data_IF_940557487961
#
_entry.id   IF_940557487961
#
_cell.length_a   1.000
_cell.length_b   1.000
_cell.length_c   1.000
_cell.angle_alpha   90.00
_cell.angle_beta   90.00
_cell.angle_gamma   90.00
#
_symmetry.space_group_name_H-M   'P 1'
#
loop_
_entity.id
_entity.type
_entity.pdbx_description
1 polymer ?
#
# COMPACT_ATOMS: atom_id res chain seq x y z
N UNK A 1 -18.96 -17.32 -50.40
CA UNK A 1 -19.34 -17.23 -49.09
C UNK A 1 -19.20 -15.66 -48.68
N UNK A 2 -20.09 -14.73 -48.49
CA UNK A 2 -20.08 -13.95 -48.40
C UNK A 2 -19.82 -13.90 -46.99
N UNK A 3 -18.40 -13.46 -45.91
CA UNK A 3 -18.12 -13.47 -44.67
C UNK A 3 -19.25 -12.14 -44.32
N UNK A 4 -20.08 -12.30 -43.52
CA UNK A 4 -20.58 -11.31 -42.95
C UNK A 4 -20.24 -11.36 -41.04
N UNK A 5 -19.10 -11.69 -41.06
CA UNK A 5 -18.23 -12.21 -39.85
C UNK A 5 -17.12 -11.75 -39.54
N UNK A 6 -17.15 -10.76 -38.85
CA UNK A 6 -15.13 -10.30 -38.09
C UNK A 6 -14.75 -11.51 -38.20
N UNK A 7 -12.80 -11.61 -38.68
CA UNK A 7 -11.95 -12.07 -38.03
C UNK A 7 -11.30 -11.25 -37.17
N UNK A 8 -11.10 -11.77 -35.79
CA UNK A 8 -10.03 -11.37 -34.90
C UNK A 8 -8.81 -11.64 -34.78
N UNK A 9 -8.07 -10.78 -34.88
CA UNK A 9 -6.31 -11.48 -34.63
C UNK A 9 -6.25 -10.15 -33.82
N UNK A 10 -5.19 -10.93 -32.99
CA UNK A 10 -4.81 -10.15 -31.61
C UNK A 10 -3.36 -10.03 -31.94
N UNK A 11 -2.61 -8.56 -31.85
CA UNK A 11 -1.41 -8.34 -32.22
C UNK A 11 -1.00 -7.60 -31.40
N UNK A 12 -1.63 -7.64 -30.12
CA UNK A 12 -0.91 -7.10 -28.18
C UNK A 12 0.47 -7.12 -28.30
N UNK A 13 1.44 -7.83 -28.66
CA UNK A 13 2.47 -8.51 -28.90
C UNK A 13 3.47 -7.47 -29.54
N UNK A 14 2.42 -6.83 -30.54
CA UNK A 14 3.68 -5.71 -31.23
C UNK A 14 3.64 -4.16 -30.48
N UNK A 15 2.71 -3.62 -29.74
CA UNK A 15 2.51 -2.50 -28.99
C UNK A 15 3.69 -1.96 -28.76
N UNK A 16 4.68 -2.63 -28.63
CA UNK A 16 6.38 -2.02 -28.25
C UNK A 16 7.24 -1.63 -29.74
N UNK A 17 6.43 -2.52 -30.58
CA UNK A 17 6.88 -2.16 -32.09
C UNK A 17 6.80 -0.73 -32.98
N UNK A 18 5.13 0.19 -32.34
CA UNK A 18 4.80 0.90 -32.58
C UNK A 18 5.48 2.35 -32.31
N UNK A 19 5.98 2.86 -32.83
CA UNK A 19 6.31 4.61 -32.98
C UNK A 19 5.23 6.26 -33.23
N UNK A 20 6.19 6.68 -32.24
CA UNK A 20 5.14 8.13 -31.60
C UNK A 20 5.12 8.39 -33.14
N UNK A 21 3.74 8.55 -33.88
CA UNK A 21 3.48 9.73 -34.98
C UNK A 21 2.64 8.39 -35.74
N UNK A 22 3.56 8.23 -36.89
CA UNK A 22 2.73 7.40 -38.33
C UNK A 22 2.85 6.19 -38.22
N UNK A 23 2.41 5.18 -37.84
CA UNK A 23 2.60 3.90 -38.13
C UNK A 23 1.33 3.27 -39.67
N UNK A 24 2.53 1.93 -39.78
CA UNK A 24 1.86 1.37 -41.41
C UNK A 24 0.99 0.21 -40.63
N UNK A 25 -0.23 -0.22 -41.07
CA UNK A 25 -0.56 -1.92 -41.18
C UNK A 25 -0.57 -2.27 -42.38
N UNK A 26 0.07 -3.31 -42.97
CA UNK A 26 0.06 -3.73 -43.96
C UNK A 26 -1.39 -5.20 -44.09
N UNK A 27 -1.83 -5.27 -44.83
CA UNK A 27 -3.16 -6.26 -44.78
C UNK A 27 -3.11 -6.98 -45.90
N UNK A 28 -2.38 -8.25 -46.37
CA UNK A 28 -2.50 -9.27 -47.74
C UNK A 28 -3.39 -9.86 -47.80
N UNK A 29 -4.47 -9.80 -48.47
CA UNK A 29 -5.46 -10.82 -49.37
C UNK A 29 -5.31 -11.40 -50.25
N UNK A 30 -5.97 -12.59 -50.42
CA UNK A 30 -5.54 -13.49 -51.42
C UNK A 30 -7.12 -14.23 -51.79
N UNK A 31 -7.50 -14.22 -52.96
CA UNK A 31 -8.00 -14.84 -54.43
C UNK A 31 -7.93 -15.99 -54.23
N UNK A 32 -9.07 -17.12 -53.94
CA UNK A 32 -8.66 -18.38 -54.17
C UNK A 32 -8.70 -18.41 -55.38
N UNK A 33 -9.32 -17.79 -56.42
CA UNK A 33 -8.55 -17.91 -58.08
C UNK A 33 -8.39 -16.83 -58.94
N UNK A 34 -7.47 -17.02 -59.84
CA UNK A 34 -7.41 -15.64 -60.89
C UNK A 34 -8.38 -15.07 -61.33
N UNK A 35 -9.82 -15.61 -61.85
CA UNK A 35 -11.11 -15.23 -62.32
C UNK A 35 -12.20 -14.81 -61.08
N UNK A 36 -11.77 -14.94 -59.95
CA UNK A 36 -12.40 -14.25 -58.62
C UNK A 36 -12.72 -12.91 -59.05
N UNK A 37 -14.54 -12.37 -58.67
CA UNK A 37 -14.43 -11.11 -58.62
C UNK A 37 -15.05 -10.42 -57.81
N UNK A 38 -14.84 -10.87 -56.54
CA UNK A 38 -15.70 -10.27 -55.21
C UNK A 38 -15.07 -10.53 -54.14
N UNK A 39 -13.73 -9.74 -54.30
CA UNK A 39 -13.06 -9.43 -53.06
C UNK A 39 -12.88 -8.06 -52.95
N UNK A 40 -13.47 -8.43 -51.47
CA UNK A 40 -14.02 -7.22 -50.77
C UNK A 40 -13.29 -7.44 -49.09
N UNK A 41 -12.56 -6.43 -48.80
CA UNK A 41 -11.76 -5.66 -47.85
C UNK A 41 -12.07 -5.20 -47.03
N UNK A 42 -13.12 -5.27 -45.74
CA UNK A 42 -13.06 -4.28 -44.65
C UNK A 42 -12.11 -4.23 -43.56
N UNK A 43 -11.26 -3.88 -42.85
CA UNK A 43 -10.79 -3.71 -41.97
C UNK A 43 -11.06 -2.50 -40.83
N UNK A 44 -10.78 -3.18 -39.43
CA UNK A 44 -11.05 -2.12 -38.53
C UNK A 44 -9.93 -2.46 -37.57
N UNK A 45 -9.36 -1.39 -37.15
CA UNK A 45 -8.34 -2.07 -35.97
C UNK A 45 -8.93 -1.08 -34.78
N UNK A 46 -9.26 -1.93 -33.66
CA UNK A 46 -9.57 -1.12 -32.65
C UNK A 46 -8.27 -1.20 -31.59
N UNK A 47 -8.35 -0.05 -30.86
CA UNK A 47 -7.38 -0.22 -29.70
C UNK A 47 -7.94 0.07 -28.50
N UNK A 48 -8.13 -0.67 -27.70
CA UNK A 48 -9.25 -0.40 -26.35
C UNK A 48 -7.26 -0.32 -25.49
N UNK A 49 -7.33 1.33 -25.09
CA UNK A 49 -6.94 1.57 -23.81
C UNK A 49 -7.45 1.49 -22.23
N UNK A 50 -6.95 0.29 -21.83
CA UNK A 50 -7.18 0.49 -20.70
C UNK A 50 -6.76 1.27 -19.56
N UNK A 51 -7.77 2.42 -19.47
CA UNK A 51 -7.46 3.44 -19.05
C UNK A 51 -8.05 2.98 -17.26
N UNK A 52 -7.13 2.70 -16.36
CA UNK A 52 -7.87 2.91 -15.05
C UNK A 52 -8.43 4.38 -14.96
N UNK A 53 -9.91 4.65 -14.50
CA UNK A 53 -10.15 5.95 -14.91
C UNK A 53 -9.66 6.51 -13.08
N UNK A 54 -8.44 7.33 -13.06
CA UNK A 54 -8.16 7.91 -12.14
C UNK A 54 -8.90 8.96 -11.68
N UNK A 55 -10.35 9.10 -11.10
CA UNK A 55 -10.62 9.81 -10.51
C UNK A 55 -9.69 11.27 -9.61
N UNK A 56 -9.20 11.70 -10.00
CA UNK A 56 -8.73 12.22 -9.44
C UNK A 56 -8.77 13.22 -7.95
N UNK A 57 -10.08 13.23 -7.77
CA UNK A 57 -10.35 12.74 -6.69
C UNK A 57 -9.48 12.24 -5.30
N UNK A 58 -9.79 10.90 -5.78
CA UNK A 58 -9.02 10.00 -4.75
C UNK A 58 -7.79 9.82 -5.16
N UNK A 59 -7.35 9.88 -6.00
CA UNK A 59 -5.60 9.77 -5.72
C UNK A 59 -4.71 9.53 -4.53
N UNK A 60 -5.15 10.95 -3.90
CA UNK A 60 -4.44 10.74 -2.80
C UNK A 60 -4.52 9.75 -1.49
N UNK A 61 -5.90 9.16 -1.86
CA UNK A 61 -7.12 7.88 -0.60
C UNK A 61 -6.10 6.68 -1.30
N UNK A 62 -5.79 6.66 -2.57
CA UNK A 62 -5.10 5.87 -3.49
C UNK A 62 -3.99 5.16 -3.33
N UNK A 63 -3.18 6.66 -2.92
CA UNK A 63 -1.53 6.25 -2.65
C UNK A 63 -1.47 6.66 -1.35
N UNK A 64 -2.19 5.84 -0.50
CA UNK A 64 -1.88 5.90 1.00
C UNK A 64 -2.07 4.16 1.33
N UNK A 65 -3.08 3.97 0.46
CA UNK A 65 -3.62 2.23 0.43
C UNK A 65 -2.21 1.60 -0.46
N UNK A 66 -1.87 2.35 -1.59
CA UNK A 66 -0.58 1.61 -2.18
C UNK A 66 0.84 1.89 -1.60
N UNK A 67 0.80 2.95 0.00
CA UNK A 67 2.44 3.06 -0.33
C UNK A 67 2.55 3.22 1.17
N UNK A 68 1.70 3.78 2.17
CA UNK A 68 1.49 3.92 3.80
C UNK A 68 2.09 1.97 4.17
N UNK A 69 2.79 2.00 4.79
CA UNK A 69 2.90 0.47 6.09
C UNK A 69 3.22 0.80 7.38
N UNK A 70 2.24 0.12 7.67
CA UNK A 70 3.03 -0.31 9.41
C UNK A 70 4.02 -1.11 9.37
N UNK A 71 5.37 -0.85 9.94
CA UNK A 71 6.84 -1.73 9.97
C UNK A 71 7.09 -2.11 11.30
N UNK A 72 6.82 -1.20 12.41
CA UNK A 72 7.17 -1.73 13.68
C UNK A 72 6.72 -1.54 14.91
N UNK A 73 6.06 -2.75 15.57
CA UNK A 73 5.39 -2.51 16.44
C UNK A 73 5.16 -2.70 18.24
N UNK A 74 5.90 -1.95 18.81
CA UNK A 74 5.99 -2.56 20.10
C UNK A 74 5.08 -2.38 21.47
N UNK A 75 3.95 -3.80 20.99
CA UNK A 75 3.00 -3.88 21.80
C UNK A 75 2.97 -4.29 23.47
N UNK A 76 4.11 -4.70 23.80
CA UNK A 76 4.69 -4.78 25.22
C UNK A 76 6.34 -5.06 25.66
N UNK A 77 6.43 -3.91 25.31
CA UNK A 77 7.80 -3.26 25.89
C UNK A 77 8.67 -3.77 27.37
N UNK A 78 9.40 -3.76 27.79
CA UNK A 78 10.20 -4.17 28.82
C UNK A 78 9.80 -3.60 30.09
N UNK A 79 8.84 -3.90 30.98
CA UNK A 79 8.53 -3.14 31.81
C UNK A 79 7.89 -1.56 32.12
N UNK A 80 7.79 -0.85 30.82
CA UNK A 80 7.23 0.04 30.62
C UNK A 80 6.24 0.60 29.56
N UNK A 81 5.19 0.08 29.83
CA UNK A 81 4.11 -0.01 28.54
C UNK A 81 3.82 1.86 27.73
N UNK A 82 4.23 2.72 28.81
CA UNK A 82 4.06 3.77 28.36
C UNK A 82 5.08 3.77 26.92
N UNK A 83 6.04 3.43 26.67
CA UNK A 83 6.83 3.33 25.65
C UNK A 83 6.29 2.54 24.35
N UNK A 84 5.04 2.45 24.00
CA UNK A 84 4.55 1.67 23.11
C UNK A 84 4.34 2.49 22.19
N UNK A 85 4.76 2.14 20.76
CA UNK A 85 4.72 2.55 19.82
C UNK A 85 3.81 1.71 18.41
N UNK A 86 3.48 2.49 16.95
CA UNK A 86 3.36 2.05 16.32
C UNK A 86 4.15 2.92 15.40
N UNK A 87 5.13 2.13 14.14
CA UNK A 87 6.07 2.91 13.25
C UNK A 87 5.49 2.97 11.98
N UNK A 88 5.44 3.91 10.82
CA UNK A 88 4.77 3.82 9.71
C UNK A 88 6.21 4.43 8.57
N UNK A 89 6.15 3.75 7.70
CA UNK A 89 7.18 3.71 6.68
C UNK A 89 5.86 4.14 4.99
N UNK A 90 6.73 5.45 4.21
CA UNK A 90 6.25 5.51 3.14
C UNK A 90 7.25 4.93 2.03
N UNK A 91 6.18 3.71 1.34
CA UNK A 91 7.04 3.34 0.45
C UNK A 91 6.85 3.22 -1.12
N UNK A 92 5.92 4.56 -0.88
CA UNK A 92 5.99 4.92 -2.30
C UNK A 92 6.83 6.22 -2.60
N UNK A 93 6.89 6.40 -3.94
CA UNK A 93 7.72 7.67 -4.43
C UNK A 93 7.67 9.12 -4.52
N UNK A 94 5.93 9.32 -3.96
CA UNK A 94 5.32 10.29 -3.59
C UNK A 94 5.10 10.98 -1.84
N UNK A 95 4.84 12.06 -1.77
CA UNK A 95 4.48 12.56 -0.13
C UNK A 95 3.19 12.12 0.01
N UNK A 96 2.88 11.47 1.26
CA UNK A 96 1.35 10.83 1.68
C UNK A 96 1.11 11.86 2.23
N UNK A 97 -0.30 12.31 2.13
CA UNK A 97 -0.83 13.47 3.47
C UNK A 97 -1.63 12.10 4.09
N UNK A 98 -1.62 11.90 5.48
CA UNK A 98 -2.18 11.43 6.56
C UNK A 98 -3.09 12.21 6.67
N UNK A 99 -3.24 13.64 6.48
CA UNK A 99 -4.48 14.62 7.64
C UNK A 99 -5.57 13.48 7.24
N UNK A 100 -6.21 13.33 8.92
CA UNK A 100 -7.39 12.41 9.22
C UNK A 100 -7.34 11.40 9.13
N UNK A 101 -6.63 10.36 8.40
CA UNK A 101 -5.93 8.70 8.82
C UNK A 101 -6.06 8.72 9.99
N UNK A 102 -7.11 7.29 10.40
CA UNK A 102 -7.85 7.06 11.51
C UNK A 102 -7.42 5.65 12.23
N UNK A 103 -7.11 5.68 13.47
CA UNK A 103 -7.69 4.03 13.96
C UNK A 103 -9.16 4.13 14.47
N UNK A 104 -9.22 2.86 13.54
CA UNK A 104 -10.92 2.13 14.40
C UNK A 104 -10.80 1.19 15.01
N UNK A 105 -9.07 0.12 15.07
CA UNK A 105 -9.14 -0.83 16.02
C UNK A 105 -7.99 -0.91 16.42
N UNK A 106 -8.00 -1.41 17.65
CA UNK A 106 -6.73 -1.36 18.31
C UNK A 106 -6.50 -0.18 19.15
N UNK A 107 -5.93 0.85 18.98
CA UNK A 107 -5.87 2.28 19.65
C UNK A 107 -7.09 3.45 19.25
N UNK A 108 -6.77 4.29 20.22
CA UNK A 108 -7.63 5.68 19.80
C UNK A 108 -6.72 6.64 18.90
N UNK A 109 -6.52 7.11 18.02
CA UNK A 109 -5.53 8.36 17.52
C UNK A 109 -6.40 8.59 15.81
N UNK A 110 -6.24 9.99 15.83
CA UNK A 110 -6.37 10.43 14.15
C UNK A 110 -5.25 11.38 13.98
N UNK A 111 -5.07 11.53 12.99
CA UNK A 111 -3.02 12.09 12.43
C UNK A 111 -4.09 13.67 12.50
N UNK A 112 -3.28 14.43 12.94
CA UNK A 112 -3.47 15.99 13.05
C UNK A 112 -3.43 16.36 11.47
N UNK A 113 -4.04 17.57 11.01
CA UNK A 113 -3.84 18.50 9.74
C UNK A 113 -2.71 18.56 9.53
N UNK A 114 -2.46 18.40 8.18
CA UNK A 114 -1.26 18.53 7.87
C UNK A 114 -0.10 17.76 8.09
N UNK A 115 -0.62 16.89 8.44
CA UNK A 115 0.55 15.39 8.43
C UNK A 115 1.20 14.94 7.42
N UNK A 116 2.34 14.89 6.45
CA UNK A 116 3.01 15.11 6.06
C UNK A 116 3.94 14.21 5.80
N UNK A 117 4.20 13.05 5.02
CA UNK A 117 5.18 11.39 5.63
C UNK A 117 5.84 11.55 3.86
N UNK A 118 7.21 12.38 4.14
CA UNK A 118 7.51 11.97 2.37
C UNK A 118 8.18 11.04 2.19
N UNK A 119 8.50 10.65 1.13
CA UNK A 119 8.93 9.23 -0.09
C UNK A 119 9.86 8.76 1.07
N UNK A 120 9.76 7.42 1.12
CA UNK A 120 10.59 6.64 2.20
C UNK A 120 10.86 6.96 3.45
N UNK A 121 10.84 8.15 4.30
CA UNK A 121 10.43 8.98 5.35
C UNK A 121 9.60 7.79 6.21
N UNK A 122 10.04 7.90 7.66
CA UNK A 122 8.95 7.23 8.75
C UNK A 122 8.53 8.36 9.93
N UNK A 123 7.73 7.79 10.34
CA UNK A 123 6.75 8.60 11.36
C UNK A 123 6.09 7.45 13.00
N UNK A 124 5.92 7.81 13.77
CA UNK A 124 5.71 7.16 14.66
C UNK A 124 4.12 7.85 15.56
N UNK A 125 3.35 6.64 16.30
CA UNK A 125 2.16 6.82 16.79
C UNK A 125 2.55 6.61 18.04
N UNK A 126 2.58 6.72 18.90
CA UNK A 126 3.20 6.50 20.56
C UNK A 126 2.51 7.02 21.75
N UNK A 127 2.81 5.87 22.81
CA UNK A 127 1.47 5.55 23.40
C UNK A 127 1.62 7.30 24.89
N UNK A 128 2.71 7.25 24.88
CA UNK A 128 3.29 8.32 25.76
C UNK A 128 4.00 9.21 25.05
N UNK A 129 4.55 10.79 24.50
CA UNK A 129 5.31 11.16 23.78
C UNK A 129 6.44 11.76 24.78
N UNK A 130 6.10 11.67 25.80
CA UNK A 130 7.08 12.55 27.21
C UNK A 130 7.68 11.15 27.43
N UNK A 131 6.97 10.05 27.71
CA UNK A 131 7.98 8.85 28.16
C UNK A 131 8.71 8.01 27.33
N UNK A 132 8.55 8.04 25.92
CA UNK A 132 8.89 7.30 24.57
C UNK A 132 10.32 8.30 24.27
N UNK A 133 10.18 9.46 24.36
CA UNK A 133 11.33 10.07 23.70
C UNK A 133 12.62 10.51 25.23
N UNK A 134 11.94 10.02 26.52
CA UNK A 134 12.62 9.57 27.53
C UNK A 134 13.66 8.56 27.04
N UNK A 135 13.04 7.15 26.59
CA UNK A 135 13.83 6.39 26.28
C UNK A 135 14.53 5.71 24.66
N UNK A 136 13.93 6.50 24.19
CA UNK A 136 14.29 7.07 22.62
C UNK A 136 15.18 8.04 22.09
N UNK A 137 15.92 8.83 22.76
CA UNK A 137 16.06 10.33 23.09
C UNK A 137 16.84 10.68 21.69
N UNK A 138 16.86 9.89 20.74
CA UNK A 138 17.76 10.16 19.98
C UNK A 138 16.62 10.52 18.33
N UNK A 139 15.61 9.84 18.61
CA UNK A 139 14.35 9.91 17.44
C UNK A 139 14.17 11.75 17.68
N UNK A 140 13.78 12.02 16.49
CA UNK A 140 13.54 13.70 16.09
C UNK A 140 12.07 13.40 16.86
N UNK A 141 11.58 15.11 17.39
CA UNK A 141 10.30 15.14 18.13
C UNK A 141 9.48 15.17 17.15
N UNK A 142 10.10 15.83 16.05
CA UNK A 142 8.74 16.13 14.42
C UNK A 142 8.04 15.00 14.45
N UNK A 143 8.74 13.91 14.07
CA UNK A 143 8.61 12.88 13.75
C UNK A 143 7.69 11.64 14.78
N UNK A 144 7.41 12.26 15.80
CA UNK A 144 6.76 11.79 16.98
C UNK A 144 5.27 12.18 17.65
N UNK A 145 4.29 11.44 16.91
CA UNK A 145 2.99 11.59 16.77
C UNK A 145 2.20 11.16 18.47
N UNK A 146 1.31 11.53 18.74
CA UNK A 146 0.41 10.71 19.90
C UNK A 146 0.11 12.18 20.79
N UNK A 147 -0.04 11.91 22.33
CA UNK A 147 -0.46 10.50 22.69
C UNK A 147 -1.30 10.24 21.77
N UNK A 148 -1.38 8.44 21.83
CA UNK A 148 -2.81 7.56 21.49
C UNK A 148 -3.11 7.41 23.00
N UNK A 149 -5.16 7.69 22.59
CA UNK A 149 -5.70 6.10 23.80
C UNK A 149 -6.38 5.04 23.38
N UNK A 150 -6.59 4.37 24.72
CA UNK A 150 -6.61 2.96 25.06
C UNK A 150 -4.78 2.55 24.77
N UNK A 151 -4.72 1.34 25.18
CA UNK A 151 -3.05 0.34 24.99
C UNK A 151 -3.24 -0.73 23.86
N UNK A 152 -2.14 -1.02 23.44
CA UNK A 152 -2.04 -2.12 22.78
C UNK A 152 -2.25 -3.39 23.99
N UNK A 153 -3.18 -4.15 22.85
CA UNK A 153 -3.32 -5.69 24.07
C UNK A 153 -2.38 -6.16 24.03
N UNK A 154 -1.43 -6.58 25.36
CA UNK A 154 -0.45 -7.43 25.14
C UNK A 154 -0.67 -9.05 24.84
N UNK A 155 -1.59 -9.13 24.76
CA UNK A 155 -2.20 -11.11 24.19
C UNK A 155 -2.56 -10.70 22.97
N UNK A 156 -2.17 -9.71 21.94
CA UNK A 156 -3.03 -9.87 20.71
C UNK A 156 -3.97 -8.92 20.10
N UNK A 157 -4.30 -8.19 19.18
CA UNK A 157 -5.64 -8.00 18.88
C UNK A 157 -5.66 -7.41 16.88
N UNK A 158 -6.85 -6.93 16.80
CA UNK A 158 -6.76 -6.69 15.89
C UNK A 158 -6.26 -4.63 15.07
N UNK A 159 -5.81 -4.45 14.27
CA UNK A 159 -5.05 -3.33 13.73
C UNK A 159 -6.07 -3.10 12.92
N UNK A 160 -6.74 -1.90 12.88
CA UNK A 160 -7.54 -0.99 12.01
C UNK A 160 -6.98 0.39 11.36
N UNK A 161 -6.37 0.72 10.21
CA UNK A 161 -5.85 1.82 9.99
C UNK A 161 -7.14 1.99 8.72
N UNK A 162 -7.68 3.36 9.01
CA UNK A 162 -8.89 3.52 7.89
C UNK A 162 -8.14 5.16 6.97
N UNK A 163 -8.92 5.62 6.32
CA UNK A 163 -8.75 6.49 5.32
C UNK A 163 -9.18 7.79 6.22
N UNK A 164 -9.28 9.38 5.93
CA UNK A 164 -10.30 10.46 6.75
C UNK A 164 -11.67 9.73 6.68
N UNK A 165 -12.36 10.60 7.68
CA UNK A 165 -13.86 10.59 7.37
C UNK A 165 -13.90 11.40 6.00
N UNK A 166 -15.84 11.35 5.24
CA UNK A 166 -16.22 10.38 5.08
C UNK A 166 -15.66 8.96 4.91
N UNK A 167 -14.70 8.51 4.58
CA UNK A 167 -14.24 7.49 4.03
C UNK A 167 -14.15 6.16 5.09
N UNK A 168 -15.00 5.11 4.61
CA UNK A 168 -15.00 3.72 5.63
C UNK A 168 -13.78 2.62 5.51
N UNK A 169 -12.88 2.75 4.41
CA UNK A 169 -12.11 1.86 3.73
C UNK A 169 -10.72 1.96 4.60
N UNK A 170 -10.63 0.88 4.95
CA UNK A 170 -9.31 0.25 5.52
C UNK A 170 -7.96 0.72 4.55
N UNK A 171 -6.80 0.87 4.97
CA UNK A 171 -5.70 1.20 4.68
C UNK A 171 -4.62 -0.16 4.84
N UNK A 172 -4.72 0.22 6.11
CA UNK A 172 -3.90 -1.45 7.17
C UNK A 172 -5.25 -2.23 7.42
N UNK A 173 -5.14 -3.33 7.54
CA UNK A 173 -6.17 -4.19 8.61
C UNK A 173 -5.17 -5.33 9.08
N UNK A 174 -4.68 -6.05 10.14
CA UNK A 174 -3.81 -7.15 10.10
C UNK A 174 -4.26 -7.83 11.44
N UNK A 175 -4.45 -8.52 12.04
CA UNK A 175 -4.14 -9.16 13.52
C UNK A 175 -2.71 -9.49 13.69
N UNK A 176 -2.48 -9.08 14.86
CA UNK A 176 -0.90 -9.43 15.83
C UNK A 176 -1.24 -10.31 16.84
N UNK A 177 0.07 -11.51 17.16
CA UNK A 177 -0.61 -12.48 18.68
C UNK A 177 1.18 -12.66 19.27
N UNK A 178 0.62 -12.29 20.56
CA UNK A 178 1.80 -12.80 21.45
C UNK A 178 2.60 -14.15 21.42
N UNK A 179 2.25 -15.09 20.98
CA UNK A 179 2.49 -16.64 20.47
C UNK A 179 3.26 -16.04 19.76
N UNK A 180 3.18 -15.52 18.80
CA UNK A 180 4.65 -15.69 17.20
C UNK A 180 5.71 -15.15 17.88
N UNK A 181 6.00 -14.69 18.79
CA UNK A 181 7.46 -14.25 19.18
C UNK A 181 7.60 -13.84 20.31
N UNK A 182 7.76 -15.01 21.63
CA UNK A 182 7.98 -14.70 23.07
C UNK A 182 8.43 -13.41 23.47
N UNK A 183 9.92 -12.77 22.77
CA UNK A 183 10.60 -12.03 22.90
C UNK A 183 9.88 -10.76 22.71
N UNK A 184 8.90 -10.51 21.86
CA UNK A 184 7.70 -9.18 21.59
C UNK A 184 7.03 -8.69 22.89
N UNK A 185 6.42 -10.00 23.90
CA UNK A 185 5.91 -9.91 24.25
C UNK A 185 6.32 -9.77 26.01
N UNK A 186 6.63 -8.52 26.11
CA UNK A 186 7.53 -8.13 27.23
C UNK A 186 8.89 -8.11 27.55
N UNK A 187 9.96 -8.79 26.51
CA UNK A 187 11.07 -9.54 26.36
C UNK A 187 11.88 -8.38 25.58
N UNK A 188 11.30 -6.99 25.13
CA UNK A 188 11.84 -6.02 24.53
C UNK A 188 12.88 -6.30 23.40
N UNK A 189 11.96 -6.89 22.58
CA UNK A 189 11.73 -6.50 20.99
C UNK A 189 10.50 -6.72 20.58
N UNK A 190 10.68 -5.45 19.41
CA UNK A 190 9.57 -5.49 18.97
C UNK A 190 9.17 -5.89 17.71
N UNK A 191 7.91 -6.42 17.54
CA UNK A 191 7.73 -6.98 15.95
C UNK A 191 7.66 -6.12 14.87
N UNK A 192 8.42 -6.58 13.59
CA UNK A 192 8.91 -5.75 12.77
C UNK A 192 9.00 -6.29 11.13
N UNK A 193 8.25 -5.48 10.65
CA UNK A 193 7.69 -6.29 8.89
C UNK A 193 9.06 -6.54 8.69
N UNK A 194 8.86 -7.63 8.13
CA UNK A 194 10.48 -8.76 7.15
C UNK A 194 10.50 -8.21 5.65
N UNK A 195 9.59 -7.67 5.06
CA UNK A 195 9.51 -7.06 3.43
C UNK A 195 8.35 -5.88 3.70
N UNK A 196 8.27 -4.73 3.96
CA UNK A 196 7.49 -3.57 3.38
C UNK A 196 6.78 -3.73 2.06
N UNK A 197 7.44 -4.21 1.36
CA UNK A 197 7.08 -4.33 -0.37
C UNK A 197 6.24 -5.13 -0.54
N UNK A 198 5.65 -6.13 0.49
CA UNK A 198 4.85 -7.84 0.34
C UNK A 198 3.72 -7.04 0.92
N UNK A 199 2.74 -7.99 0.08
CA UNK A 199 0.98 -6.90 0.47
C UNK A 199 0.45 -7.32 1.81
N UNK A 200 -0.08 -6.28 2.31
CA UNK A 200 -0.35 -6.51 3.31
C UNK A 200 -1.23 -7.22 3.95
N UNK A 201 -2.14 -8.02 2.87
CA UNK A 201 -2.92 -9.39 2.97
C UNK A 201 -2.35 -10.31 3.82
N UNK A 202 -0.81 -10.62 4.18
CA UNK A 202 0.06 -11.90 4.31
C UNK A 202 0.16 -11.38 5.97
N UNK A 203 0.04 -10.00 6.19
CA UNK A 203 0.12 -9.54 7.71
C UNK A 203 -0.19 -10.55 8.94
N UNK A 204 -1.03 -11.15 8.79
CA UNK A 204 -1.90 -12.29 10.24
C UNK A 204 -1.56 -13.29 9.61
N UNK A 205 -0.22 -13.67 9.37
CA UNK A 205 0.81 -14.40 9.72
C UNK A 205 2.04 -14.10 10.26
N UNK A 206 2.78 -15.15 11.19
CA UNK A 206 3.13 -14.84 11.95
C UNK A 206 4.73 -14.14 11.02
N UNK A 207 4.86 -15.54 9.84
CA UNK A 207 5.94 -15.37 9.05
C UNK A 207 6.56 -13.80 8.57
N UNK A 208 5.50 -13.37 8.31
CA UNK A 208 5.64 -11.98 7.74
C UNK A 208 6.20 -10.47 8.59
N UNK A 209 6.34 -11.62 9.67
CA UNK A 209 7.25 -10.52 10.95
C UNK A 209 7.97 -11.22 11.29
N UNK A 210 9.16 -10.41 11.94
CA UNK A 210 10.65 -10.74 12.65
C UNK A 210 10.38 -9.84 14.10
N UNK A 211 10.87 -10.64 15.10
CA UNK A 211 11.29 -10.04 16.23
C UNK A 211 12.54 -9.64 16.37
N UNK A 212 12.70 -8.59 16.70
CA UNK A 212 13.65 -7.64 16.61
C UNK A 212 14.42 -6.63 17.85
N UNK A 213 15.37 -6.11 18.12
CA UNK A 213 15.26 -4.86 18.67
C UNK A 213 14.99 -3.63 18.35
N UNK A 214 14.34 -2.41 19.17
CA UNK A 214 13.15 -1.73 18.68
C UNK A 214 14.17 -0.76 18.30
N UNK A 215 13.80 -0.33 16.45
CA UNK A 215 14.17 0.71 15.50
C UNK A 215 13.53 1.64 15.38
N UNK A 216 12.95 2.54 16.82
CA UNK A 216 11.69 3.83 15.62
C UNK A 216 12.71 4.47 14.83
N UNK A 217 12.35 5.43 13.98
CA UNK A 217 12.66 6.49 13.07
C UNK A 217 13.87 6.04 12.91
N UNK A 218 13.99 4.65 12.24
CA UNK A 218 15.84 4.43 11.62
C UNK A 218 16.10 5.09 10.15
#
# INVERSE_FOLDING_TARGET
RESSSFEYFDITDFINDLEDGNNILALHGLNASKTSSDFLISAELEVTTITTYHDDKYDDDLALLDGLRITELMYNPDGNDNVEFIEFLNISPNTLDLTGVRFTDGIVFTFPEDTNLPAGEYLLVVKDPVAFALEYPLVPGEIIFGPYEGQLANNGEDIVLNLAEPLEAAILRFEYNDTWYPSTDGGGSALVISDPNAHPATWNDAESWLAAAPTPGQ
#
